data_IF_984359241586
#
_entry.id   IF_984359241586
#
_cell.length_a   1.000
_cell.length_b   1.000
_cell.length_c   1.000
_cell.angle_alpha   90.00
_cell.angle_beta   90.00
_cell.angle_gamma   90.00
#
_symmetry.space_group_name_H-M   'P 1'
#
loop_
_entity.id
_entity.type
_entity.pdbx_description
1 polymer ?
#
# COMPACT_ATOMS: atom_id res chain seq x y z
N UNK A 1 -1.67 5.42 15.05
CA UNK A 1 -2.19 5.53 16.34
C UNK A 1 -2.07 6.79 17.12
N UNK A 2 -1.08 7.84 16.60
CA UNK A 2 -1.11 8.78 17.27
C UNK A 2 -2.32 9.88 16.61
N UNK A 3 -2.40 10.07 15.62
CA UNK A 3 -3.29 10.73 15.04
C UNK A 3 -4.54 10.32 15.98
N UNK A 4 -5.06 9.15 16.07
CA UNK A 4 -6.32 9.13 17.40
C UNK A 4 -6.30 9.58 18.32
N UNK A 5 -4.79 9.59 19.12
CA UNK A 5 -4.45 10.35 20.22
C UNK A 5 -5.08 11.78 20.51
N UNK A 6 -4.06 12.37 18.98
CA UNK A 6 -4.49 13.77 19.00
C UNK A 6 -5.68 14.35 18.78
N UNK A 7 -6.84 13.60 18.22
CA UNK A 7 -8.04 13.88 17.66
C UNK A 7 -8.80 13.54 18.95
N UNK A 8 -8.35 12.58 19.76
CA UNK A 8 -9.06 12.40 21.03
C UNK A 8 -9.02 13.89 22.08
N UNK A 9 -7.89 14.05 22.17
CA UNK A 9 -7.05 15.34 22.92
C UNK A 9 -8.14 16.49 22.30
N UNK A 10 -8.06 16.75 20.87
CA UNK A 10 -8.88 17.50 20.33
C UNK A 10 -10.26 17.67 20.81
N UNK A 11 -10.90 16.36 20.95
CA UNK A 11 -12.35 16.27 20.93
C UNK A 11 -12.60 16.66 22.37
N UNK A 12 -12.07 16.27 23.79
CA UNK A 12 -11.96 16.64 24.78
C UNK A 12 -12.05 17.89 25.26
N UNK A 13 -11.04 18.61 24.33
CA UNK A 13 -10.85 20.12 24.52
C UNK A 13 -11.86 20.72 24.32
N UNK A 14 -12.49 20.56 23.21
CA UNK A 14 -13.92 20.97 22.38
C UNK A 14 -14.89 20.38 23.32
N UNK A 15 -15.21 19.65 24.01
CA UNK A 15 -16.26 19.16 24.57
C UNK A 15 -16.11 19.51 26.12
N UNK A 16 -15.32 19.96 26.74
CA UNK A 16 -14.85 20.97 28.02
C UNK A 16 -14.59 19.45 28.71
N UNK A 17 -14.25 18.56 28.24
CA UNK A 17 -14.27 17.48 29.00
C UNK A 17 -12.60 17.00 30.38
N UNK A 18 -12.92 16.67 31.06
CA UNK A 18 -11.94 16.51 32.51
C UNK A 18 -11.22 15.73 32.19
N UNK A 19 -9.90 16.12 31.61
CA UNK A 19 -8.81 14.91 31.52
C UNK A 19 -7.65 15.16 32.34
N UNK A 20 -6.74 13.90 32.58
CA UNK A 20 -5.20 14.13 33.06
C UNK A 20 -4.10 15.14 32.79
N UNK A 21 -3.36 15.31 33.61
CA UNK A 21 -2.74 16.38 33.65
C UNK A 21 -1.59 16.29 32.33
N UNK A 22 -0.96 14.71 32.05
CA UNK A 22 -0.24 14.52 31.31
C UNK A 22 -0.99 14.08 29.63
N UNK A 23 -2.33 14.66 29.58
CA UNK A 23 -3.00 14.83 28.54
C UNK A 23 -2.82 16.29 28.02
N UNK A 24 -2.84 16.92 29.13
CA UNK A 24 -3.19 18.37 29.05
C UNK A 24 -1.31 18.61 28.34
N UNK A 25 -0.61 18.57 29.60
CA UNK A 25 0.98 18.75 28.83
C UNK A 25 2.14 18.41 27.90
N UNK A 26 0.64 17.48 27.40
CA UNK A 26 1.81 16.76 26.07
C UNK A 26 0.45 17.21 24.72
N UNK A 27 -0.48 17.37 24.98
CA UNK A 27 -1.72 17.75 24.00
C UNK A 27 -2.02 16.48 23.22
N UNK A 28 -2.00 15.20 23.64
CA UNK A 28 -2.41 14.14 23.14
C UNK A 28 -2.69 13.04 24.27
N UNK A 29 -3.32 12.25 23.59
CA UNK A 29 -4.07 11.22 24.90
C UNK A 29 -3.00 10.01 24.88
N UNK A 30 -3.40 9.17 26.07
CA UNK A 30 -2.28 8.25 26.47
C UNK A 30 -2.36 7.10 25.47
N UNK A 31 -1.24 6.42 25.38
CA UNK A 31 -1.39 4.80 24.62
C UNK A 31 -2.39 3.51 25.56
N UNK A 32 -2.74 3.78 26.33
CA UNK A 32 -3.56 2.71 26.99
C UNK A 32 -5.13 3.03 26.62
N UNK A 33 -5.19 4.73 26.65
CA UNK A 33 -6.56 4.59 26.05
C UNK A 33 -7.03 4.89 24.86
N UNK A 34 -5.74 4.81 24.09
CA UNK A 34 -6.07 3.91 22.33
C UNK A 34 -5.91 2.80 22.16
N UNK A 35 -5.49 1.93 23.04
CA UNK A 35 -5.52 0.13 23.27
C UNK A 35 -7.07 0.40 23.60
N UNK A 36 -7.50 0.87 25.00
CA UNK A 36 -8.81 0.61 25.22
C UNK A 36 -9.88 1.37 24.52
N UNK A 37 -10.09 1.98 23.99
CA UNK A 37 -10.92 2.27 22.43
C UNK A 37 -10.80 1.59 21.80
N UNK A 38 -9.67 1.33 21.41
CA UNK A 38 -9.57 0.00 19.80
C UNK A 38 -10.21 -1.54 20.63
N UNK A 39 -9.84 -1.80 21.71
CA UNK A 39 -10.78 -3.14 22.12
C UNK A 39 -12.30 -2.69 22.48
N UNK A 40 -12.53 -1.57 23.08
CA UNK A 40 -14.40 -1.21 22.45
C UNK A 40 -14.90 -1.40 21.45
N UNK A 41 -14.33 -0.81 20.28
CA UNK A 41 -14.35 -0.88 18.89
C UNK A 41 -14.11 -1.85 18.08
N UNK A 42 -14.59 -3.25 18.32
CA UNK A 42 -13.74 -4.33 17.46
C UNK A 42 -14.03 -4.32 15.76
N UNK A 43 -15.33 -3.45 15.73
CA UNK A 43 -15.42 -2.86 13.87
C UNK A 43 -14.07 -1.74 13.35
N UNK A 44 -13.49 -1.40 14.48
CA UNK A 44 -11.93 -1.18 14.10
C UNK A 44 -11.07 -1.67 13.67
N UNK A 45 -10.39 -1.39 12.61
CA UNK A 45 -8.64 -2.30 12.44
C UNK A 45 -7.38 -1.12 11.97
N UNK A 46 -6.69 -1.45 12.58
CA UNK A 46 -4.99 -0.80 12.09
C UNK A 46 -5.14 -1.52 10.25
N UNK A 47 -4.80 -0.66 9.53
CA UNK A 47 -4.59 -1.17 8.08
C UNK A 47 -3.55 -0.18 7.58
N UNK A 48 -3.15 -0.86 6.55
CA UNK A 48 -1.80 -0.34 5.21
C UNK A 48 -2.72 -0.19 3.98
N UNK A 49 -2.72 1.19 3.95
CA UNK A 49 -3.55 2.12 2.70
C UNK A 49 -2.60 1.07 1.46
N UNK A 50 -2.81 0.15 0.47
CA UNK A 50 -2.89 -0.46 -0.67
C UNK A 50 -3.54 0.84 -1.55
N UNK A 51 -1.95 1.16 -2.62
CA UNK A 51 -2.66 2.51 -3.38
C UNK A 51 -2.81 1.89 -4.61
N UNK A 52 -4.20 2.08 -5.05
CA UNK A 52 -5.02 1.14 -6.32
C UNK A 52 -5.19 2.99 -7.10
N UNK A 53 -4.88 2.86 -8.51
CA UNK A 53 -5.73 3.95 -9.26
C UNK A 53 -7.44 4.02 -9.29
N UNK A 54 -7.94 4.46 -9.85
CA UNK A 54 -8.92 4.84 -10.17
C UNK A 54 -9.15 4.12 -11.48
N UNK A 55 -8.17 4.04 -12.62
CA UNK A 55 -8.45 3.66 -13.95
C UNK A 55 -7.89 1.80 -13.26
N UNK A 56 -7.46 1.40 -12.63
CA UNK A 56 -6.97 -0.33 -12.43
C UNK A 56 -8.31 -0.60 -11.92
N UNK A 57 -8.81 0.58 -10.96
CA UNK A 57 -10.48 -0.42 -10.23
C UNK A 57 -11.54 -0.27 -11.26
N UNK A 58 -11.35 0.81 -12.22
CA UNK A 58 -12.46 0.79 -13.45
C UNK A 58 -12.18 -0.34 -14.26
N UNK A 59 -10.72 -0.54 -14.66
CA UNK A 59 -10.97 -1.40 -15.65
C UNK A 59 -10.76 -3.33 -15.57
N UNK A 60 -10.78 -3.28 -13.96
CA UNK A 60 -11.19 -4.79 -13.51
C UNK A 60 -12.99 -4.89 -13.20
N UNK A 61 -13.40 -4.92 -14.66
CA UNK A 61 -14.35 -5.48 -15.06
C UNK A 61 -14.15 -6.77 -15.75
N UNK A 62 -15.53 -7.46 -15.49
CA UNK A 62 -16.05 -8.72 -16.22
C UNK A 62 -15.54 -9.10 -17.66
N UNK A 63 -15.85 -8.17 -18.11
CA UNK A 63 -15.41 -7.98 -19.90
C UNK A 63 -13.89 -7.94 -20.36
N UNK A 64 -13.17 -7.17 -19.27
CA UNK A 64 -12.25 -6.84 -19.84
C UNK A 64 -11.03 -7.99 -18.95
N UNK A 65 -11.75 -8.70 -18.04
CA UNK A 65 -10.79 -10.27 -17.15
C UNK A 65 -11.07 -10.92 -18.46
N UNK A 66 -12.45 -11.39 -18.67
CA UNK A 66 -12.78 -12.64 -19.55
C UNK A 66 -12.06 -12.54 -21.13
N UNK A 67 -11.84 -10.68 -21.82
CA UNK A 67 -10.57 -10.70 -23.43
C UNK A 67 -9.91 -11.06 -22.54
N UNK A 68 -9.18 -10.50 -21.82
CA UNK A 68 -7.53 -11.29 -21.34
C UNK A 68 -7.42 -12.38 -21.37
N UNK A 69 -8.05 -13.24 -20.58
CA UNK A 69 -7.92 -14.42 -20.53
C UNK A 69 -8.14 -15.51 -21.61
N UNK A 70 -8.68 -15.18 -22.32
CA UNK A 70 -9.74 -15.50 -24.60
C UNK A 70 -7.96 -15.23 -24.90
N UNK A 71 -7.76 -13.81 -24.80
CA UNK A 71 -6.19 -13.64 -25.90
C UNK A 71 -5.33 -14.32 -25.20
N UNK A 72 -4.89 -14.63 -23.90
CA UNK A 72 -3.50 -15.58 -23.38
C UNK A 72 -4.27 -16.87 -24.03
N UNK A 73 -5.35 -17.36 -23.53
CA UNK A 73 -5.61 -18.46 -24.38
C UNK A 73 -5.20 -19.31 -25.78
N UNK A 74 -5.36 -18.09 -26.27
CA UNK A 74 -5.25 -18.11 -27.83
C UNK A 74 -4.16 -18.10 -28.30
N UNK A 75 -3.38 -17.09 -27.29
CA UNK A 75 -1.69 -17.20 -27.15
C UNK A 75 -1.06 -18.41 -27.08
N UNK A 76 -1.35 -18.98 -25.81
CA UNK A 76 -1.13 -20.32 -25.17
C UNK A 76 -1.07 -21.71 -25.99
N UNK A 77 -2.44 -21.40 -27.14
CA UNK A 77 -2.96 -22.80 -27.65
C UNK A 77 -1.90 -22.21 -29.20
N UNK A 78 -1.93 -21.44 -29.72
CA UNK A 78 -1.05 -21.20 -30.77
C UNK A 78 0.40 -21.20 -30.67
N UNK A 79 0.91 -21.38 -29.79
CA UNK A 79 2.53 -21.71 -29.74
C UNK A 79 2.80 -23.37 -28.03
N UNK A 80 2.75 -24.03 -28.68
CA UNK A 80 2.86 -25.17 -27.89
C UNK A 80 3.90 -25.64 -26.88
N UNK A 81 5.30 -24.78 -27.41
CA UNK A 81 6.88 -24.67 -26.82
C UNK A 81 6.68 -23.47 -25.49
N UNK A 82 4.57 -22.66 -25.15
CA UNK A 82 4.40 -22.43 -23.66
C UNK A 82 4.72 -23.10 -23.05
N UNK A 83 4.11 -24.29 -23.20
CA UNK A 83 2.93 -25.20 -22.22
C UNK A 83 4.13 -25.37 -21.17
N UNK A 84 5.20 -25.56 -21.01
CA UNK A 84 6.42 -25.92 -20.13
C UNK A 84 6.33 -24.61 -18.43
N UNK A 85 5.72 -24.12 -19.50
CA UNK A 85 6.02 -22.53 -18.15
C UNK A 85 7.96 -21.84 -18.42
N UNK A 86 8.37 -22.24 -19.14
CA UNK A 86 9.81 -21.98 -19.17
C UNK A 86 10.24 -20.96 -19.82
N UNK A 87 9.54 -20.49 -20.79
CA UNK A 87 9.48 -19.55 -22.23
C UNK A 87 8.19 -18.27 -21.92
N UNK A 88 7.55 -18.33 -20.63
CA UNK A 88 6.82 -17.28 -20.58
C UNK A 88 6.97 -16.37 -18.95
N UNK A 89 7.88 -15.19 -19.45
CA UNK A 89 8.55 -14.29 -18.50
C UNK A 89 6.97 -13.10 -18.10
N UNK A 90 6.30 -13.73 -16.94
CA UNK A 90 5.35 -12.47 -16.25
C UNK A 90 6.84 -11.12 -15.59
N UNK A 91 6.66 -10.51 -15.91
CA UNK A 91 7.12 -8.87 -15.58
C UNK A 91 6.43 -8.38 -14.62
N UNK A 92 6.43 -7.66 -13.69
CA UNK A 92 5.85 -6.79 -12.83
C UNK A 92 7.22 -5.93 -11.97
N UNK A 93 6.46 -4.59 -11.61
CA UNK A 93 7.32 -3.20 -11.22
C UNK A 93 6.68 -3.35 -9.69
N UNK A 94 7.65 -3.35 -8.82
CA UNK A 94 7.87 -3.03 -7.41
C UNK A 94 8.62 -1.71 -6.85
N UNK A 95 7.90 -0.74 -6.35
CA UNK A 95 8.65 0.33 -6.13
C UNK A 95 9.26 0.42 -4.62
N UNK A 96 10.40 0.24 -4.27
CA UNK A 96 11.43 0.19 -3.63
C UNK A 96 12.35 1.62 -3.16
N UNK A 97 11.14 2.24 -1.82
CA UNK A 97 11.46 3.46 -1.84
C UNK A 97 12.51 3.16 -0.11
N UNK A 98 13.50 4.55 -0.21
CA UNK A 98 14.35 4.54 0.72
C UNK A 98 13.77 5.05 1.85
N UNK A 99 12.16 5.22 1.93
CA UNK A 99 11.81 6.32 3.17
C UNK A 99 11.16 4.98 3.80
N UNK A 100 10.83 5.38 4.92
CA UNK A 100 9.58 5.00 6.04
C UNK A 100 8.32 4.51 5.38
N UNK A 101 8.32 3.06 5.61
CA UNK A 101 6.59 3.00 5.30
C UNK A 101 5.58 3.92 5.91
N UNK A 102 4.04 3.90 5.26
CA UNK A 102 3.57 4.73 5.37
C UNK A 102 2.72 4.32 6.98
N UNK A 103 2.62 5.30 7.94
CA UNK A 103 2.03 4.50 9.56
C UNK A 103 0.62 3.99 9.35
N UNK A 104 0.17 3.47 10.23
CA UNK A 104 -0.87 2.57 9.92
C UNK A 104 -2.07 3.18 10.19
N UNK A 105 -2.83 3.24 9.64
CA UNK A 105 -4.23 4.14 9.38
C UNK A 105 -5.39 3.40 10.35
N UNK A 106 -6.85 3.69 11.30
CA UNK A 106 -7.67 3.02 11.56
C UNK A 106 -8.88 3.14 10.52
N UNK A 107 -9.20 2.08 10.01
CA UNK A 107 -10.73 2.21 9.54
C UNK A 107 -11.12 1.04 9.74
N UNK A 108 -12.45 0.89 9.53
CA UNK A 108 -13.68 -0.21 9.93
C UNK A 108 -13.51 -1.22 9.29
N UNK A 109 -13.65 -2.69 9.96
CA UNK A 109 -12.96 -3.99 9.61
C UNK A 109 -13.65 -3.87 8.52
N UNK A 110 -13.61 -4.58 7.01
CA UNK A 110 -14.28 -5.02 6.37
C UNK A 110 -14.28 -3.85 5.27
N UNK A 111 -13.56 -2.45 6.09
CA UNK A 111 -13.34 -1.50 4.56
C UNK A 111 -11.74 -2.07 3.64
N UNK A 112 -12.08 -2.23 2.24
CA UNK A 112 -11.45 -2.85 1.52
C UNK A 112 -10.31 -1.00 0.96
N UNK A 113 -10.92 0.09 1.07
CA UNK A 113 -10.53 1.33 0.38
C UNK A 113 -10.24 2.27 1.54
N UNK A 114 -8.87 2.20 2.00
CA UNK A 114 -8.82 3.32 3.06
C UNK A 114 -7.62 4.20 2.36
N UNK A 115 -7.65 5.13 1.63
CA UNK A 115 -7.19 5.90 1.23
C UNK A 115 -6.31 6.98 1.83
N UNK A 116 -4.76 7.08 1.92
CA UNK A 116 -4.40 8.63 2.66
C UNK A 116 -3.47 9.26 1.56
N UNK A 117 -4.18 10.24 2.19
CA UNK A 117 -3.30 11.36 0.97
C UNK A 117 -1.72 11.81 1.98
N UNK A 118 -0.67 11.93 1.52
CA UNK A 118 0.31 12.00 2.66
C UNK A 118 1.15 12.83 2.35
N UNK A 119 1.25 14.57 2.81
CA UNK A 119 1.93 15.57 2.34
C UNK A 119 3.45 15.54 3.25
N UNK A 120 4.34 14.60 2.95
CA UNK A 120 5.71 15.31 3.14
C UNK A 120 6.97 14.03 2.04
N UNK A 121 7.52 14.60 1.39
CA UNK A 121 8.97 14.16 0.67
C UNK A 121 8.86 12.59 0.32
N UNK A 122 8.88 12.84 -0.50
CA UNK A 122 8.62 10.90 -1.36
C UNK A 122 10.44 11.15 -1.50
N UNK A 123 10.79 10.22 -1.04
CA UNK A 123 11.98 10.25 -0.62
C UNK A 123 11.68 9.08 -2.77
N UNK A 124 13.22 9.18 -3.18
CA UNK A 124 13.57 8.91 -4.45
C UNK A 124 12.76 7.20 -4.71
N UNK A 125 11.84 7.25 -5.42
CA UNK A 125 11.36 5.47 -5.72
C UNK A 125 12.55 5.26 -6.92
N UNK A 126 13.19 4.18 -6.61
CA UNK A 126 13.56 3.16 -7.54
C UNK A 126 12.66 2.23 -7.98
N UNK A 127 12.23 2.20 -9.23
CA UNK A 127 11.01 1.20 -10.00
C UNK A 127 12.11 -0.42 -10.28
N UNK A 128 11.77 -1.45 -9.52
CA UNK A 128 12.55 -2.32 -10.12
C UNK A 128 11.73 -3.59 -10.57
N UNK A 129 11.82 -3.91 -12.20
CA UNK A 129 10.92 -4.75 -12.18
C UNK A 129 11.57 -6.42 -12.06
N UNK A 130 10.80 -6.89 -11.47
CA UNK A 130 10.91 -8.49 -11.49
C UNK A 130 10.77 -9.28 -12.38
N UNK A 131 10.86 -10.25 -13.42
CA UNK A 131 10.76 -11.15 -14.12
C UNK A 131 10.91 -12.42 -14.11
N UNK A 132 10.16 -13.02 -13.73
CA UNK A 132 10.04 -14.23 -13.28
C UNK A 132 9.41 -15.42 -14.66
N UNK A 133 9.83 -16.50 -14.83
CA UNK A 133 9.14 -17.60 -14.99
C UNK A 133 8.23 -18.49 -14.45
N UNK A 134 7.13 -19.21 -15.18
CA UNK A 134 6.22 -20.69 -14.14
C UNK A 134 7.21 -22.26 -13.41
N UNK A 135 8.56 -22.31 -14.12
CA UNK A 135 9.68 -22.56 -13.43
C UNK A 135 10.78 -22.40 -12.35
N UNK A 136 10.12 -21.04 -11.80
CA UNK A 136 11.22 -20.49 -11.13
C UNK A 136 12.28 -19.93 -11.94
N UNK A 137 12.94 -19.39 -12.57
CA UNK A 137 14.27 -18.85 -13.20
C UNK A 137 13.28 -17.45 -13.48
N UNK A 138 14.38 -16.70 -12.43
CA UNK A 138 14.12 -15.35 -12.52
C UNK A 138 15.42 -14.49 -13.42
N UNK A 139 14.85 -13.66 -13.96
CA UNK A 139 16.42 -12.73 -14.84
C UNK A 139 16.89 -11.66 -14.13
N UNK A 140 18.21 -10.95 -14.31
CA UNK A 140 18.41 -10.37 -13.51
C UNK A 140 17.49 -9.33 -12.92
N UNK A 141 17.60 -8.45 -11.84
CA UNK A 141 16.81 -7.58 -11.87
C UNK A 141 16.84 -6.40 -12.14
N UNK A 142 16.19 -6.08 -13.28
CA UNK A 142 16.04 -3.91 -13.56
C UNK A 142 16.03 -3.24 -12.83
N UNK A 143 16.46 -2.37 -12.49
CA UNK A 143 16.37 -0.96 -11.67
C UNK A 143 16.23 -0.15 -12.53
N UNK A 144 15.05 0.59 -12.56
CA UNK A 144 15.03 2.06 -13.15
C UNK A 144 14.63 2.92 -12.15
N UNK A 145 15.95 3.68 -12.95
CA UNK A 145 16.11 5.44 -11.64
C UNK A 145 15.86 6.41 -12.20
N UNK A 146 15.30 7.41 -11.39
CA UNK A 146 14.57 8.42 -11.73
C UNK A 146 15.72 9.06 -12.57
N UNK A 147 15.43 9.93 -13.31
CA UNK A 147 15.72 10.10 -15.23
C UNK A 147 15.87 11.85 -14.54
N UNK A 148 15.73 12.74 -13.96
CA UNK A 148 15.18 14.14 -13.37
C UNK A 148 15.67 14.31 -12.18
N UNK A 149 15.08 13.49 -11.12
CA UNK A 149 15.98 12.97 -9.54
C UNK A 149 16.54 11.90 -9.48
N UNK A 150 18.28 11.72 -9.99
CA UNK A 150 19.36 10.87 -10.17
C UNK A 150 19.92 11.54 -9.29
N UNK A 151 20.45 10.64 -7.93
CA UNK A 151 21.53 10.68 -7.35
C UNK A 151 22.47 9.87 -7.55
N UNK A 152 23.70 10.59 -7.52
CA UNK A 152 25.36 9.74 -8.04
C UNK A 152 25.23 8.18 -7.01
N UNK A 153 24.97 8.92 -5.77
CA UNK A 153 25.23 7.19 -4.70
C UNK A 153 23.49 6.19 -4.70
N UNK A 154 22.80 6.44 -6.35
CA UNK A 154 21.78 5.22 -6.59
C UNK A 154 22.51 4.26 -7.24
N UNK A 155 23.41 4.56 -7.89
CA UNK A 155 24.47 3.44 -8.83
C UNK A 155 25.36 2.45 -7.81
#
# INVERSE_FOLDING_TARGET
>A
MRDLRKTAYETAVKNNLQMSDAWVSKEIAGKEWAFGFMNRHPRLSLRNPEACSLSKATAFNKHNVNTFFDTLNAAMMRNPSFRDGSRVFNLDETGLTTVQSPKRIIAQKGCKQANSVTSAERGQLVTTCNIICARGHALPLAMVFPRVHFKKHML
#
